data_IF_220304387324
#
_entry.id   IF_220304387324
#
_cell.length_a   1.000
_cell.length_b   1.000
_cell.length_c   1.000
_cell.angle_alpha   90.00
_cell.angle_beta   90.00
_cell.angle_gamma   90.00
#
_symmetry.space_group_name_H-M   'P 1'
#
loop_
_entity.id
_entity.type
_entity.pdbx_description
1 polymer ?
#
# COMPACT_ATOMS: atom_id res chain seq x y z
N UNK A 1 -18.79 -15.40 -16.05
CA UNK A 1 -17.74 -14.55 -15.49
C UNK A 1 -19.16 -13.61 -14.32
N UNK A 2 -19.05 -13.22 -13.14
CA UNK A 2 -19.80 -12.31 -12.41
C UNK A 2 -19.01 -11.23 -11.99
N UNK A 3 -18.39 -10.35 -12.63
CA UNK A 3 -17.73 -9.32 -12.35
C UNK A 3 -18.57 -7.78 -11.29
N UNK A 4 -19.29 -7.78 -12.23
CA UNK A 4 -20.47 -6.70 -12.63
C UNK A 4 -19.67 -5.28 -12.47
N UNK A 5 -18.89 -5.33 -13.58
CA UNK A 5 -17.91 -4.38 -14.54
C UNK A 5 -17.89 -3.62 -15.26
N UNK A 6 -17.59 -2.79 -15.90
CA UNK A 6 -18.09 -1.78 -17.24
C UNK A 6 -15.78 -2.02 -17.34
N UNK A 7 -15.55 -2.63 -18.36
CA UNK A 7 -13.73 -2.28 -18.24
C UNK A 7 -13.78 -2.09 -19.74
N UNK A 8 -12.34 -1.27 -19.53
CA UNK A 8 -12.05 -0.71 -20.82
C UNK A 8 -11.23 -1.85 -21.63
N UNK A 9 -11.98 -1.64 -22.94
CA UNK A 9 -11.56 -2.42 -24.64
C UNK A 9 -10.12 -2.58 -24.16
N UNK A 10 -9.12 -1.95 -24.56
CA UNK A 10 -7.58 -2.60 -23.96
C UNK A 10 -7.36 -3.34 -23.46
N UNK A 11 -8.21 -3.65 -22.06
CA UNK A 11 -8.04 -4.51 -20.86
C UNK A 11 -7.14 -5.93 -21.70
N UNK A 12 -6.29 -6.38 -21.50
CA UNK A 12 -5.79 -7.66 -21.91
C UNK A 12 -6.15 -9.01 -20.94
N UNK A 13 -5.68 -8.74 -19.71
CA UNK A 13 -6.15 -9.57 -18.59
C UNK A 13 -7.14 -8.96 -17.35
N UNK A 14 -7.96 -9.48 -17.34
CA UNK A 14 -8.22 -8.95 -15.66
C UNK A 14 -8.55 -10.37 -14.95
N UNK A 15 -8.27 -9.82 -13.38
CA UNK A 15 -8.53 -10.41 -12.34
C UNK A 15 -9.70 -9.95 -11.85
N UNK A 16 -10.94 -11.11 -11.76
CA UNK A 16 -12.23 -10.58 -11.53
C UNK A 16 -12.21 -10.56 -10.16
N UNK A 17 -12.79 -9.76 -9.28
CA UNK A 17 -12.93 -9.76 -7.90
C UNK A 17 -14.31 -9.10 -8.24
N UNK A 18 -15.27 -9.95 -7.44
CA UNK A 18 -16.54 -9.68 -7.69
C UNK A 18 -16.82 -8.47 -6.39
N UNK A 19 -17.94 -7.54 -7.09
CA UNK A 19 -18.07 -6.80 -6.11
C UNK A 19 -17.35 -5.32 -6.07
N UNK A 20 -16.40 -5.50 -7.00
CA UNK A 20 -15.11 -4.45 -6.52
C UNK A 20 -15.31 -2.96 -6.97
N UNK A 21 -16.61 -2.64 -7.95
CA UNK A 21 -16.62 -1.55 -7.78
C UNK A 21 -18.44 -1.05 -7.13
N UNK A 22 -19.00 -2.05 -5.79
CA UNK A 22 -20.34 -1.73 -5.46
C UNK A 22 -20.23 -1.20 -3.90
N UNK A 23 -18.90 -0.16 -4.00
CA UNK A 23 -18.09 0.72 -3.11
C UNK A 23 -18.31 2.43 -3.71
N UNK A 24 -18.25 2.69 -2.15
CA UNK A 24 -17.74 4.68 -2.34
C UNK A 24 -16.47 4.85 -2.94
N UNK A 25 -15.67 5.21 -3.65
CA UNK A 25 -14.87 5.91 -3.41
C UNK A 25 -13.77 6.99 -1.65
N UNK A 26 -12.97 6.33 -1.60
CA UNK A 26 -12.64 6.58 -0.27
C UNK A 26 -12.27 8.27 0.15
N UNK A 27 -11.99 8.96 -1.30
CA UNK A 27 -11.25 10.22 -1.59
C UNK A 27 -12.65 11.39 -1.78
N UNK A 28 -13.48 10.81 -2.86
CA UNK A 28 -14.86 11.47 -3.07
C UNK A 28 -16.00 11.60 -2.19
N UNK A 29 -16.19 10.30 -1.71
CA UNK A 29 -17.52 9.53 -1.67
C UNK A 29 -18.57 9.15 -2.61
N UNK A 30 -17.88 9.53 -3.47
CA UNK A 30 -18.88 9.20 -4.53
C UNK A 30 -19.03 7.59 -4.93
N UNK A 31 -20.48 6.61 -5.30
CA UNK A 31 -20.33 5.82 -5.47
C UNK A 31 -19.69 4.98 -6.59
N UNK A 32 -18.68 4.26 -6.56
CA UNK A 32 -18.08 4.23 -8.15
C UNK A 32 -18.58 3.34 -9.15
N UNK A 33 -19.77 2.20 -8.75
CA UNK A 33 -20.16 1.99 -9.57
C UNK A 33 -21.13 2.74 -10.49
N UNK A 34 -21.51 3.74 -10.64
CA UNK A 34 -22.54 4.45 -11.40
C UNK A 34 -22.07 5.84 -11.79
N UNK A 35 -20.68 5.46 -11.67
CA UNK A 35 -19.53 6.69 -12.19
C UNK A 35 -19.04 6.63 -13.28
N UNK A 36 -19.16 7.31 -14.04
CA UNK A 36 -18.70 7.09 -15.94
C UNK A 36 -16.86 7.52 -15.32
N UNK A 37 -16.43 7.82 -14.40
CA UNK A 37 -15.02 8.13 -13.80
C UNK A 37 -14.25 7.18 -13.81
N UNK A 38 -12.90 6.72 -14.43
CA UNK A 38 -12.10 5.80 -14.28
C UNK A 38 -11.44 5.71 -13.24
N UNK A 39 -11.79 4.19 -12.96
CA UNK A 39 -11.13 3.79 -11.51
C UNK A 39 -9.53 2.99 -11.76
N UNK A 40 -8.96 3.14 -10.68
CA UNK A 40 -7.78 2.71 -10.39
C UNK A 40 -7.56 1.42 -9.20
N UNK A 41 -7.62 0.17 -9.73
CA UNK A 41 -7.03 -0.60 -8.68
C UNK A 41 -5.92 -0.85 -7.83
N UNK A 42 -5.59 -1.10 -6.80
CA UNK A 42 -4.17 -0.74 -6.33
C UNK A 42 -3.84 -1.87 -5.74
N UNK A 43 -2.41 -1.83 -5.54
CA UNK A 43 -1.92 -3.57 -5.31
C UNK A 43 -2.78 -4.18 -3.96
N UNK A 44 -3.26 -3.70 -2.97
CA UNK A 44 -3.90 -4.23 -2.13
C UNK A 44 -5.50 -4.49 -2.44
N UNK A 45 -5.99 -4.13 -3.84
CA UNK A 45 -7.00 -4.84 -4.31
C UNK A 45 -8.03 -3.92 -4.03
N UNK A 46 -7.89 -2.64 -3.20
CA UNK A 46 -9.14 -1.61 -3.58
C UNK A 46 -9.23 -0.81 -4.57
N UNK A 47 -10.34 -0.26 -4.79
CA UNK A 47 -10.24 0.40 -5.67
C UNK A 47 -11.03 1.94 -5.47
N UNK A 48 -10.43 3.10 -6.46
CA UNK A 48 -10.74 4.44 -5.93
C UNK A 48 -10.69 4.85 -7.97
N UNK A 49 -11.30 6.27 -7.85
CA UNK A 49 -11.08 7.20 -8.87
C UNK A 49 -9.70 7.25 -9.35
N UNK A 50 -9.43 7.12 -10.78
CA UNK A 50 -8.02 7.69 -10.91
C UNK A 50 -7.16 8.73 -10.62
N UNK A 51 -8.28 10.10 -10.88
CA UNK A 51 -7.69 11.22 -10.60
C UNK A 51 -7.74 11.65 -8.68
N UNK A 52 -8.85 10.79 -8.33
CA UNK A 52 -8.72 10.72 -6.81
C UNK A 52 -7.40 10.10 -6.14
N UNK A 53 -7.05 9.01 -7.02
CA UNK A 53 -5.34 8.23 -6.68
C UNK A 53 -4.45 9.26 -6.88
N UNK A 54 -4.37 10.09 -8.23
CA UNK A 54 -3.66 10.99 -8.43
C UNK A 54 -3.03 11.67 -7.26
N UNK A 55 -4.18 12.80 -7.27
CA UNK A 55 -4.24 13.97 -6.07
C UNK A 55 -4.17 13.05 -4.79
N UNK A 56 -4.54 12.20 -4.31
CA UNK A 56 -4.10 11.44 -2.93
C UNK A 56 -2.62 11.33 -3.01
N UNK A 57 -1.90 10.69 -4.05
CA UNK A 57 -0.49 10.02 -4.41
C UNK A 57 0.13 11.28 -4.21
N UNK A 58 -0.22 12.66 -4.04
CA UNK A 58 1.13 13.55 -4.18
C UNK A 58 0.81 13.64 -2.59
N UNK A 59 0.20 13.12 -1.41
CA UNK A 59 0.61 13.98 -0.05
C UNK A 59 0.76 12.10 0.34
N UNK A 60 0.11 10.76 -0.10
CA UNK A 60 0.35 10.04 0.73
C UNK A 60 0.53 8.51 -0.09
N UNK A 61 1.97 7.50 0.65
CA UNK A 61 1.88 6.36 -0.30
C UNK A 61 1.53 5.39 0.46
N UNK A 62 0.70 5.61 1.02
CA UNK A 62 -0.49 3.97 1.62
C UNK A 62 -2.10 4.67 1.29
N UNK A 63 -2.52 2.92 1.25
CA UNK A 63 -4.00 2.64 0.77
C UNK A 63 -4.82 3.66 1.97
N UNK A 64 -5.77 4.33 1.94
CA UNK A 64 -6.45 5.02 2.84
C UNK A 64 -7.38 4.35 3.64
N UNK A 65 -7.71 2.89 3.20
CA UNK A 65 -8.64 2.24 3.39
C UNK A 65 -8.11 1.34 3.83
N UNK A 66 -6.75 0.23 3.98
CA UNK A 66 -6.23 -0.61 4.76
C UNK A 66 -4.68 -0.24 5.37
N UNK A 67 -4.09 0.91 5.07
CA UNK A 67 -2.97 1.70 5.43
C UNK A 67 -1.27 0.64 4.54
N UNK A 68 -1.85 -0.03 3.33
CA UNK A 68 -0.68 -0.71 2.94
C UNK A 68 -0.13 -0.35 1.80
N UNK A 69 1.38 -0.14 1.74
CA UNK A 69 2.22 1.12 0.62
C UNK A 69 1.31 1.17 -0.62
N UNK A 70 1.35 1.80 -1.25
CA UNK A 70 1.16 1.43 -2.92
C UNK A 70 2.38 1.32 -4.03
N UNK A 71 3.51 1.62 -3.65
CA UNK A 71 4.65 1.43 -4.33
C UNK A 71 5.48 0.31 -2.83
N UNK A 72 5.49 -1.09 -3.36
CA UNK A 72 6.59 -1.67 -2.54
C UNK A 72 7.47 -1.82 -2.35
N UNK A 73 8.80 -1.15 -3.55
CA UNK A 73 9.94 -1.34 -3.49
C UNK A 73 10.86 -0.35 -4.46
N UNK A 74 11.87 0.49 -3.43
CA UNK A 74 13.03 0.72 -4.26
C UNK A 74 13.63 1.86 -3.93
N UNK A 75 13.16 3.19 -3.35
CA UNK A 75 13.58 4.27 -2.79
C UNK A 75 13.86 4.50 -1.84
N UNK A 76 13.45 3.79 -1.39
CA UNK A 76 13.98 3.94 0.38
C UNK A 76 14.98 2.93 0.53
N UNK A 77 15.48 1.67 0.10
CA UNK A 77 16.63 1.13 0.19
C UNK A 77 18.07 1.85 -0.19
N UNK A 78 17.90 2.61 -1.17
CA UNK A 78 18.86 3.81 -1.56
C UNK A 78 19.68 4.85 -0.86
N UNK A 79 18.37 5.69 -0.28
CA UNK A 79 18.49 7.02 0.93
C UNK A 79 18.55 5.86 2.18
N UNK A 80 18.23 4.91 2.61
CA UNK A 80 18.76 4.33 4.03
C UNK A 80 19.94 3.95 4.24
N UNK A 81 20.65 3.44 3.15
CA UNK A 81 22.34 2.69 3.12
C UNK A 81 22.68 3.55 4.05
N UNK A 82 22.66 5.06 3.63
CA UNK A 82 23.46 5.98 4.03
C UNK A 82 23.53 6.36 5.47
N UNK A 83 22.49 6.05 6.26
CA UNK A 83 22.38 5.73 8.13
C UNK A 83 22.78 4.61 8.20
N UNK A 84 23.92 4.47 8.65
CA UNK A 84 24.36 3.28 9.28
C UNK A 84 24.31 3.50 11.13
N UNK A 85 23.84 2.44 11.95
CA UNK A 85 24.00 2.56 12.94
C UNK A 85 25.04 2.67 13.84
N UNK A 86 25.05 3.49 15.27
CA UNK A 86 26.07 3.05 15.67
C UNK A 86 25.83 1.89 16.69
N UNK A 87 27.34 0.89 17.06
CA UNK A 87 27.77 -0.34 16.95
C UNK A 87 27.28 -0.78 18.35
N UNK A 88 26.35 0.35 19.17
CA UNK A 88 26.07 0.40 20.72
C UNK A 88 24.55 -0.48 20.24
N UNK A 89 23.83 -0.20 19.54
CA UNK A 89 22.71 0.03 19.30
C UNK A 89 22.29 -1.79 18.31
N UNK A 90 23.56 -2.29 17.64
CA UNK A 90 23.08 -3.27 16.86
C UNK A 90 22.64 -4.52 17.70
N UNK A 91 22.70 -5.00 18.53
CA UNK A 91 22.46 -5.98 18.84
C UNK A 91 20.57 -5.88 19.99
N UNK A 92 20.44 -4.46 19.73
CA UNK A 92 18.43 -4.49 19.86
C UNK A 92 17.88 -4.45 19.14
N UNK A 93 16.77 -5.39 19.11
CA UNK A 93 15.40 -5.41 18.33
C UNK A 93 14.46 -5.01 18.74
N UNK A 94 13.36 -4.35 18.11
CA UNK A 94 12.22 -3.51 18.09
C UNK A 94 11.38 -4.25 17.78
N UNK A 95 9.83 -5.12 18.74
CA UNK A 95 8.91 -5.33 18.25
C UNK A 95 7.82 -4.75 17.10
N UNK A 96 7.51 -5.06 16.04
CA UNK A 96 7.20 -4.17 15.14
C UNK A 96 5.96 -4.97 14.55
N UNK A 97 4.64 -4.47 13.59
CA UNK A 97 3.53 -5.12 13.28
C UNK A 97 3.90 -4.48 11.76
N UNK A 98 4.15 -5.46 10.68
CA UNK A 98 4.04 -4.97 9.36
C UNK A 98 2.59 -4.74 8.65
N UNK A 99 2.49 -3.54 8.15
CA UNK A 99 1.07 -3.17 7.79
C UNK A 99 0.76 -4.28 6.03
N UNK A 100 1.60 -4.61 5.40
CA UNK A 100 1.86 -4.79 4.06
C UNK A 100 1.62 -6.05 3.90
N UNK A 101 1.84 -7.06 4.82
CA UNK A 101 1.65 -8.36 4.92
C UNK A 101 1.22 -8.87 6.69
N UNK A 102 1.00 -7.61 6.98
CA UNK A 102 -0.12 -7.61 8.57
C UNK A 102 0.71 -9.32 9.62
N UNK A 103 1.72 -9.22 9.57
CA UNK A 103 2.41 -10.17 10.43
C UNK A 103 3.54 -9.70 11.18
N UNK A 104 3.61 -9.90 12.70
CA UNK A 104 4.11 -9.23 13.61
C UNK A 104 5.46 -10.02 13.78
N UNK A 105 6.67 -9.20 14.07
CA UNK A 105 7.99 -9.83 13.90
C UNK A 105 9.06 -8.65 14.49
N UNK A 106 10.28 -9.17 14.88
CA UNK A 106 11.22 -8.63 15.30
C UNK A 106 12.49 -8.01 14.51
N UNK A 107 12.54 -6.71 14.72
CA UNK A 107 13.77 -6.08 13.59
C UNK A 107 14.64 -5.78 14.05
N UNK A 108 16.23 -5.49 13.43
CA UNK A 108 17.12 -4.72 14.15
C UNK A 108 16.59 -3.49 14.38
N UNK A 109 16.18 -2.62 15.53
CA UNK A 109 16.23 -1.37 15.83
C UNK A 109 17.21 -0.67 15.08
N UNK A 110 16.55 0.57 14.39
CA UNK A 110 17.06 1.61 13.83
C UNK A 110 15.91 2.98 14.47
N UNK A 111 16.89 3.87 14.37
CA UNK A 111 16.37 5.24 14.81
C UNK A 111 14.79 5.87 14.35
N UNK A 112 15.25 5.91 12.77
CA UNK A 112 14.38 6.27 11.60
C UNK A 112 12.69 5.04 11.29
N UNK A 113 13.39 3.63 10.98
CA UNK A 113 12.86 2.88 10.31
C UNK A 113 13.07 1.27 10.62
N UNK A 114 11.68 0.68 10.44
CA UNK A 114 11.88 -0.98 10.68
C UNK A 114 11.77 -1.68 9.48
N UNK A 115 12.79 -2.49 8.90
CA UNK A 115 12.83 -3.04 7.53
C UNK A 115 12.21 -4.71 8.06
N UNK A 116 10.95 -4.84 7.72
CA UNK A 116 11.05 -6.12 8.20
C UNK A 116 11.31 -6.96 6.77
N UNK A 117 11.88 -8.00 7.39
CA UNK A 117 12.58 -8.93 6.67
C UNK A 117 12.21 -9.82 5.84
N UNK A 118 10.81 -10.41 5.87
CA UNK A 118 10.19 -11.24 5.38
C UNK A 118 9.14 -10.49 4.20
N UNK A 119 9.05 -9.46 3.47
CA UNK A 119 8.76 -8.69 2.54
C UNK A 119 9.19 -7.61 2.39
N UNK A 120 10.55 -7.29 2.97
CA UNK A 120 11.23 -6.11 3.02
C UNK A 120 10.92 -4.31 3.06
N UNK A 121 9.51 -4.65 3.83
CA UNK A 121 8.57 -3.70 3.54
C UNK A 121 8.46 -2.59 5.10
N UNK A 122 9.19 -1.38 4.50
CA UNK A 122 9.24 -0.55 5.82
C UNK A 122 8.17 0.31 6.16
N UNK A 123 6.56 -0.16 5.91
CA UNK A 123 5.50 0.17 6.29
C UNK A 123 5.19 -0.90 7.41
N UNK A 124 5.81 -0.33 8.85
CA UNK A 124 5.44 -0.90 9.73
C UNK A 124 5.43 -0.25 11.02
N UNK A 125 4.59 -0.77 12.24
CA UNK A 125 3.97 -0.17 13.33
C UNK A 125 4.67 -0.46 14.51
N UNK A 126 5.28 0.58 15.40
CA UNK A 126 5.90 -0.39 16.68
C UNK A 126 4.75 -1.20 17.41
N UNK A 127 4.86 -2.10 17.99
CA UNK A 127 4.62 -2.95 19.48
C UNK A 127 4.86 -2.41 20.55
#
# INVERSE_FOLDING_TARGET
MKCNACMSRTLVEHVCIEKCLEDNCSICHEYIFNSNSPVKALPCGHVMHSTCFQEYTCFHYTCPICSKSLDTRGYADALLSEQKMPDEYLNQTQAILCNDCRRKGNTPYHWLHHKYSSCASYNTRLL
#
